data_IF_179149238361
#
_entry.id   IF_179149238361
#
_cell.length_a   1.000
_cell.length_b   1.000
_cell.length_c   1.000
_cell.angle_alpha   90.00
_cell.angle_beta   90.00
_cell.angle_gamma   90.00
#
_symmetry.space_group_name_H-M   'P 1'
#
loop_
_entity.id
_entity.type
_entity.pdbx_description
1 polymer ?
#
# COMPACT_ATOMS: atom_id res chain seq x y z
N UNK A 1 -4.63 -23.91 13.72
CA UNK A 1 -5.20 -23.42 12.80
C UNK A 1 -5.65 -22.41 12.30
N UNK A 2 -4.05 -21.36 11.61
CA UNK A 2 -4.06 -20.50 11.23
C UNK A 2 -4.44 -20.35 9.30
N UNK A 3 -6.19 -19.87 9.02
CA UNK A 3 -6.39 -20.12 7.45
C UNK A 3 -5.65 -19.25 6.46
N UNK A 4 -4.57 -19.61 5.86
CA UNK A 4 -3.42 -18.86 4.80
C UNK A 4 -4.44 -18.50 3.88
N UNK A 5 -5.76 -18.00 3.91
CA UNK A 5 -6.74 -17.63 2.66
C UNK A 5 -6.69 -16.35 3.32
N UNK A 6 -7.02 -15.70 4.23
CA UNK A 6 -7.24 -14.36 4.88
C UNK A 6 -6.83 -13.04 3.93
N UNK A 7 -5.59 -13.43 3.38
CA UNK A 7 -4.12 -12.55 2.95
C UNK A 7 -4.01 -11.02 3.88
N UNK A 8 -3.29 -10.67 3.19
CA UNK A 8 -2.79 -9.25 3.95
C UNK A 8 -3.49 -8.15 4.23
N UNK A 9 -4.35 -7.61 5.31
CA UNK A 9 -5.13 -6.29 5.51
C UNK A 9 -4.40 -5.23 5.08
N UNK A 10 -5.43 -4.25 4.70
CA UNK A 10 -4.81 -3.23 4.10
C UNK A 10 -5.22 -2.09 5.25
N UNK A 11 -4.93 -0.84 5.29
CA UNK A 11 -5.75 0.60 5.96
C UNK A 11 -6.75 0.98 5.37
N UNK A 12 -7.08 0.56 3.71
CA UNK A 12 -7.55 1.09 2.72
C UNK A 12 -9.02 0.13 2.72
N UNK A 13 -10.10 1.15 2.68
CA UNK A 13 -11.37 0.86 2.71
C UNK A 13 -11.59 0.10 1.17
N UNK A 14 -12.62 -0.64 0.70
CA UNK A 14 -13.39 -0.49 -0.26
C UNK A 14 -14.38 0.55 -0.13
N UNK A 15 -13.98 1.20 -1.79
CA UNK A 15 -15.31 2.82 -1.87
C UNK A 15 -16.55 1.66 -2.51
N UNK A 16 -17.00 0.34 -2.93
CA UNK A 16 -17.77 0.17 -3.58
C UNK A 16 -18.88 -0.63 -2.21
N UNK A 17 -18.10 -0.99 -1.02
CA UNK A 17 -19.03 -1.77 -0.13
C UNK A 17 -18.62 -1.45 1.49
N UNK A 18 -17.39 -0.75 1.60
CA UNK A 18 -17.22 -0.25 3.06
C UNK A 18 -16.27 -1.44 3.39
N UNK A 19 -16.27 -2.07 3.41
CA UNK A 19 -15.42 -3.14 4.12
C UNK A 19 -14.08 -3.35 3.15
N UNK A 20 -13.20 -3.77 4.23
CA UNK A 20 -11.63 -3.61 4.42
C UNK A 20 -11.29 -4.14 3.17
N UNK A 21 -9.81 -3.81 2.72
CA UNK A 21 -8.87 -4.42 1.23
C UNK A 21 -8.09 -5.41 1.73
N UNK A 22 -7.94 -6.65 0.89
CA UNK A 22 -6.97 -7.11 1.48
C UNK A 22 -5.41 -7.63 0.29
N UNK A 23 -4.47 -7.55 0.08
CA UNK A 23 -3.66 -8.00 -0.62
C UNK A 23 -3.85 -9.49 -1.02
N UNK A 24 -3.58 -10.29 -2.07
CA UNK A 24 -3.75 -11.19 -2.37
C UNK A 24 -2.15 -11.66 -3.73
N UNK A 25 -1.86 -12.65 -3.09
CA UNK A 25 -0.58 -12.64 -4.32
C UNK A 25 -1.46 -13.93 -5.56
N UNK A 26 -1.63 -12.98 -6.91
CA UNK A 26 -2.20 -14.12 -7.89
C UNK A 26 -0.97 -14.75 -8.63
N UNK A 27 -1.40 -14.77 -10.27
CA UNK A 27 -1.01 -15.45 -11.13
C UNK A 27 0.35 -14.30 -11.23
N UNK A 28 -0.02 -13.11 -11.56
CA UNK A 28 0.17 -11.95 -11.78
C UNK A 28 1.30 -10.79 -11.38
N UNK A 29 1.15 -11.38 -10.22
CA UNK A 29 1.73 -10.45 -8.99
C UNK A 29 0.66 -10.45 -7.70
N UNK A 30 1.06 -9.78 -6.38
CA UNK A 30 -0.01 -9.22 -5.76
C UNK A 30 -0.62 -7.86 -6.31
N UNK A 31 -1.92 -8.15 -5.86
CA UNK A 31 -3.25 -7.42 -6.05
C UNK A 31 -3.85 -6.82 -4.71
N UNK A 32 -5.01 -6.14 -5.18
CA UNK A 32 -5.61 -5.91 -4.16
C UNK A 32 -7.13 -6.08 -4.20
N UNK A 33 -7.43 -6.98 -3.09
CA UNK A 33 -8.90 -7.47 -3.44
C UNK A 33 -10.09 -6.91 -1.86
N UNK A 34 -11.04 -6.79 -2.41
CA UNK A 34 -12.46 -6.40 -1.15
C UNK A 34 -11.83 -7.90 -0.30
N UNK A 35 -12.30 -7.89 0.79
CA UNK A 35 -12.79 -8.66 1.91
C UNK A 35 -13.92 -9.43 1.49
N UNK A 36 -15.13 -8.34 1.10
CA UNK A 36 -16.25 -8.78 1.07
C UNK A 36 -16.20 -10.13 -0.07
N UNK A 37 -15.28 -10.26 -0.82
CA UNK A 37 -15.98 -11.43 -2.12
C UNK A 37 -16.48 -12.67 -1.80
N UNK A 38 -17.60 -12.97 -2.11
CA UNK A 38 -17.94 -13.06 -3.64
C UNK A 38 -19.18 -11.70 -3.60
N UNK A 39 -19.17 -11.18 -2.26
CA UNK A 39 -20.82 -10.10 -2.73
C UNK A 39 -19.43 -9.03 -3.07
N UNK A 40 -18.61 -8.49 -3.08
CA UNK A 40 -17.62 -7.29 -3.73
C UNK A 40 -16.76 -7.75 -4.54
N UNK A 41 -16.74 -7.71 -5.50
CA UNK A 41 -15.83 -8.40 -6.38
C UNK A 41 -14.83 -6.89 -7.13
N UNK A 42 -14.70 -6.00 -6.45
CA UNK A 42 -13.60 -4.73 -6.14
C UNK A 42 -12.03 -5.12 -6.08
N UNK A 43 -11.64 -5.18 -7.15
CA UNK A 43 -10.02 -5.48 -7.26
C UNK A 43 -8.97 -4.65 -8.17
N UNK A 44 -8.15 -4.24 -7.54
CA UNK A 44 -6.86 -3.20 -7.95
C UNK A 44 -5.54 -3.90 -7.82
N UNK A 45 -4.72 -3.63 -9.29
CA UNK A 45 -3.77 -4.22 -9.16
C UNK A 45 -2.73 -2.70 -8.23
N UNK A 46 -1.35 -3.87 -7.61
CA UNK A 46 -0.90 -3.00 -6.57
C UNK A 46 0.41 -2.52 -7.61
N UNK A 47 0.28 -1.04 -7.94
CA UNK A 47 1.57 -0.68 -9.12
C UNK A 47 2.67 -0.83 -7.86
N UNK A 48 4.22 -1.11 -7.83
CA UNK A 48 5.08 -1.79 -7.32
C UNK A 48 5.64 -0.84 -6.64
N UNK A 49 5.20 -0.01 -5.80
CA UNK A 49 6.18 1.02 -4.58
C UNK A 49 6.15 0.28 -3.65
N UNK A 50 6.80 -0.04 -3.25
CA UNK A 50 8.27 -0.45 -2.28
C UNK A 50 7.59 0.42 -1.06
N UNK A 51 7.76 -0.44 0.38
CA UNK A 51 6.38 0.20 1.44
C UNK A 51 6.81 1.15 1.97
N UNK A 52 6.35 2.44 1.39
CA UNK A 52 6.66 3.84 1.43
C UNK A 52 5.11 4.12 1.93
N UNK A 53 4.99 4.20 3.59
CA UNK A 53 4.81 4.47 4.68
C UNK A 53 3.97 5.66 4.25
N UNK A 54 2.99 5.75 4.56
CA UNK A 54 2.01 7.59 5.00
C UNK A 54 2.83 7.80 5.50
N UNK A 55 2.89 9.26 5.12
CA UNK A 55 3.88 10.23 6.23
C UNK A 55 4.77 10.40 6.53
N UNK A 56 6.00 10.89 5.99
CA UNK A 56 7.29 11.65 6.51
C UNK A 56 7.79 12.27 5.82
N UNK A 57 7.28 14.11 5.95
CA UNK A 57 8.18 14.85 5.36
C UNK A 57 9.85 14.42 5.63
N UNK A 58 10.73 14.30 4.11
CA UNK A 58 11.96 14.75 4.38
C UNK A 58 12.24 15.91 4.21
N UNK A 59 11.92 16.79 5.59
CA UNK A 59 13.12 17.91 5.50
C UNK A 59 14.05 17.82 5.60
N UNK A 60 15.25 18.48 4.16
CA UNK A 60 16.15 18.57 3.85
C UNK A 60 16.57 19.72 4.62
N UNK A 61 16.94 19.92 6.15
CA UNK A 61 17.54 20.55 6.70
C UNK A 61 19.02 21.24 5.53
N UNK A 62 18.87 22.53 5.99
CA UNK A 62 20.04 22.99 5.13
C UNK A 62 21.41 22.95 5.49
N UNK A 63 22.52 22.59 5.44
CA UNK A 63 24.16 22.26 5.70
C UNK A 63 24.08 23.72 6.70
N UNK A 64 23.62 24.00 7.68
CA UNK A 64 24.05 25.10 8.94
C UNK A 64 25.20 25.64 8.59
N UNK A 65 26.21 25.53 7.90
CA UNK A 65 27.75 25.24 8.19
C UNK A 65 28.08 26.25 6.95
N UNK A 66 27.19 25.53 5.64
CA UNK A 66 27.93 26.29 4.11
C UNK A 66 26.48 26.40 3.37
N UNK A 67 25.07 26.46 3.57
CA UNK A 67 24.50 26.61 2.51
C UNK A 67 24.35 26.18 1.31
N UNK A 68 25.06 24.75 0.91
CA UNK A 68 24.66 24.88 -0.62
C UNK A 68 24.34 23.65 -0.79
N UNK A 69 23.31 23.24 -1.57
CA UNK A 69 22.90 21.64 -1.95
C UNK A 69 23.99 20.92 -2.58
N UNK A 70 24.66 20.06 -2.12
CA UNK A 70 25.48 19.07 -2.89
C UNK A 70 24.64 18.38 -4.13
N UNK A 71 24.50 18.33 -5.35
CA UNK A 71 24.18 17.81 -6.75
C UNK A 71 25.14 17.96 -7.39
N UNK A 72 25.75 16.78 -7.52
CA UNK A 72 26.67 16.78 -9.02
C UNK A 72 25.78 16.46 -10.35
#
# INVERSE_FOLDING_TARGET
MQNLKEGVKTDEICERCGSPMLIKIGKFGPFIACSAYPECTNTRELEKQEPESEGGEEEIEPCENCGKPMVV
#
